data_IF_961490209700
#
_entry.id   IF_961490209700
#
_cell.length_a   1.000
_cell.length_b   1.000
_cell.length_c   1.000
_cell.angle_alpha   90.00
_cell.angle_beta   90.00
_cell.angle_gamma   90.00
#
_symmetry.space_group_name_H-M   'P 1'
#
loop_
_entity.id
_entity.type
_entity.pdbx_description
1 polymer ?
#
# COMPACT_ATOMS: atom_id res chain seq x y z
N UNK A 1 -3.06 -27.28 -3.61
CA UNK A 1 -2.50 -25.93 -4.33
C UNK A 1 -0.98 -25.62 -3.35
N UNK A 2 -0.27 -24.98 -4.01
CA UNK A 2 0.95 -24.45 -3.33
C UNK A 2 0.40 -23.16 -2.58
N UNK A 3 0.73 -22.86 -1.31
CA UNK A 3 0.99 -21.93 -0.43
C UNK A 3 1.67 -21.47 -0.04
N UNK A 4 2.41 -20.06 -0.17
CA UNK A 4 3.30 -19.19 0.66
C UNK A 4 2.16 -19.43 2.38
N UNK A 5 3.35 -19.69 3.03
CA UNK A 5 2.47 -19.49 4.76
C UNK A 5 3.76 -19.22 5.61
N UNK A 6 2.79 -18.43 6.68
CA UNK A 6 3.46 -18.07 7.98
C UNK A 6 3.31 -19.06 8.84
N UNK A 7 4.43 -20.06 9.22
CA UNK A 7 4.99 -20.76 10.10
C UNK A 7 4.77 -20.60 11.41
N UNK A 8 5.74 -19.55 11.48
CA UNK A 8 6.16 -19.05 12.86
C UNK A 8 7.24 -17.61 12.71
N UNK A 9 7.50 -16.46 13.54
CA UNK A 9 8.22 -15.62 13.58
C UNK A 9 9.22 -15.92 13.21
N UNK A 10 9.75 -15.03 12.28
CA UNK A 10 11.20 -15.30 11.22
C UNK A 10 11.08 -16.49 10.03
N UNK A 11 9.81 -17.29 9.82
CA UNK A 11 9.69 -18.49 9.21
C UNK A 11 8.32 -18.26 8.01
N UNK A 12 8.72 -18.32 6.88
CA UNK A 12 7.59 -18.44 5.62
C UNK A 12 7.91 -19.72 4.97
N UNK A 13 6.62 -20.39 4.64
CA UNK A 13 7.49 -21.50 3.80
C UNK A 13 6.49 -21.89 2.80
N UNK A 14 6.84 -22.70 1.17
CA UNK A 14 5.63 -22.98 0.64
C UNK A 14 5.22 -23.82 0.64
N UNK A 15 4.48 -24.31 1.07
CA UNK A 15 3.53 -25.57 2.09
C UNK A 15 2.39 -25.88 0.85
N UNK A 16 1.93 -27.10 0.96
CA UNK A 16 0.44 -27.72 0.07
C UNK A 16 -0.40 -27.57 1.01
N UNK A 17 -1.53 -26.86 0.72
CA UNK A 17 -2.81 -26.37 1.35
C UNK A 17 -4.07 -27.38 0.82
N UNK A 18 -5.23 -27.25 0.99
CA UNK A 18 -6.71 -27.43 -0.19
C UNK A 18 -7.07 -26.52 -0.66
N UNK A 19 -7.52 -26.55 -1.43
CA UNK A 19 -8.53 -25.24 -2.66
C UNK A 19 -9.01 -24.73 -1.72
N UNK A 20 -9.72 -23.48 -1.13
CA UNK A 20 -10.42 -22.74 -0.30
C UNK A 20 -11.87 -23.18 -1.20
N UNK A 21 -12.58 -23.13 -0.19
CA UNK A 21 -14.32 -23.54 -0.53
C UNK A 21 -14.64 -22.21 0.34
N UNK A 22 -15.67 -21.78 -0.25
CA UNK A 22 -16.67 -20.86 -0.27
C UNK A 22 -17.84 -21.03 1.30
N UNK A 23 -17.28 -20.00 2.38
CA UNK A 23 -17.76 -20.43 3.90
C UNK A 23 -19.23 -19.52 4.40
N UNK A 24 -19.24 -18.57 3.10
CA UNK A 24 -20.36 -17.42 3.38
C UNK A 24 -20.87 -17.35 2.05
N UNK A 25 -22.39 -17.16 1.62
CA UNK A 25 -23.19 -16.67 0.45
C UNK A 25 -22.37 -15.23 0.12
N UNK A 26 -21.45 -14.28 0.76
CA UNK A 26 -21.06 -13.19 0.61
C UNK A 26 -19.27 -13.34 0.15
N UNK A 27 -19.19 -15.02 0.33
CA UNK A 27 -17.70 -14.59 -0.35
C UNK A 27 -17.79 -15.42 -1.31
N UNK A 28 -15.99 -15.32 -1.65
CA UNK A 28 -15.96 -15.25 -3.62
C UNK A 28 -14.80 -15.83 -3.48
N UNK A 29 -14.28 -16.87 -4.70
CA UNK A 29 -12.89 -17.74 -4.97
C UNK A 29 -12.30 -17.29 -5.74
N UNK A 30 -11.16 -16.32 -5.36
CA UNK A 30 -10.57 -16.13 -6.82
C UNK A 30 -9.23 -16.67 -7.31
N UNK A 31 -8.97 -17.56 -8.36
CA UNK A 31 -8.11 -17.92 -8.96
C UNK A 31 -6.80 -16.95 -9.22
N UNK A 32 -5.86 -16.73 -9.02
CA UNK A 32 -4.94 -15.80 -8.15
C UNK A 32 -3.97 -15.91 -9.33
N UNK A 33 -3.98 -14.71 -10.46
CA UNK A 33 -3.08 -14.41 -11.93
C UNK A 33 -1.45 -13.88 -11.38
N UNK A 34 -1.67 -12.85 -10.48
CA UNK A 34 -0.53 -12.37 -10.11
C UNK A 34 -0.70 -11.84 -8.78
N UNK A 35 0.44 -11.95 -8.03
CA UNK A 35 0.54 -11.31 -6.21
C UNK A 35 1.84 -10.72 -6.32
N UNK A 36 2.12 -9.79 -5.10
CA UNK A 36 2.95 -9.72 -4.85
C UNK A 36 3.68 -9.39 -3.47
N UNK A 37 5.02 -9.10 -3.10
CA UNK A 37 5.66 -8.70 -1.57
C UNK A 37 4.92 -7.68 -1.15
N UNK A 38 5.05 -7.13 -0.09
CA UNK A 38 4.38 -6.24 0.99
C UNK A 38 5.70 -5.95 1.76
N UNK A 39 6.15 -4.58 2.52
CA UNK A 39 6.91 -4.44 3.10
C UNK A 39 6.07 -4.69 4.55
N UNK A 40 4.36 -4.47 4.46
CA UNK A 40 3.92 -5.52 5.69
C UNK A 40 4.20 -6.99 6.03
N UNK A 41 4.65 -7.41 4.40
CA UNK A 41 4.56 -9.03 5.27
C UNK A 41 5.97 -9.38 5.53
N UNK A 42 7.21 -8.27 5.83
CA UNK A 42 7.88 -8.34 6.49
C UNK A 42 7.95 -7.67 7.66
N UNK A 43 6.98 -7.24 7.91
CA UNK A 43 6.76 -6.47 9.52
C UNK A 43 6.21 -8.03 10.18
N UNK A 44 5.37 -8.66 9.06
CA UNK A 44 4.32 -10.36 9.81
C UNK A 44 5.86 -11.22 10.29
N UNK A 45 6.45 -11.59 8.75
CA UNK A 45 7.40 -12.31 9.19
C UNK A 45 8.75 -12.13 10.88
N UNK A 46 8.64 -10.58 10.65
CA UNK A 46 9.38 -9.88 11.98
C UNK A 46 8.52 -10.17 13.34
N UNK A 47 7.66 -10.47 13.08
CA UNK A 47 6.30 -10.54 14.75
C UNK A 47 6.06 -9.31 15.10
N UNK A 48 6.03 -8.16 14.14
CA UNK A 48 6.00 -6.57 15.05
C UNK A 48 4.15 -6.72 14.42
N UNK A 49 3.73 -7.55 13.31
CA UNK A 49 2.09 -7.52 13.82
C UNK A 49 1.56 -8.14 14.50
N UNK A 50 0.92 -8.32 15.61
CA UNK A 50 0.66 -8.99 16.92
C UNK A 50 -0.51 -9.75 16.81
N UNK A 51 -1.64 -9.09 15.61
CA UNK A 51 -2.56 -9.58 15.24
C UNK A 51 -2.58 -10.81 13.93
N UNK A 52 -1.22 -11.17 13.29
CA UNK A 52 -1.03 -12.25 12.34
C UNK A 52 -0.66 -13.51 13.15
N UNK A 53 -1.62 -14.45 12.52
CA UNK A 53 -1.96 -15.92 12.72
C UNK A 53 -1.13 -16.60 12.15
N UNK A 54 -0.08 -17.34 12.72
CA UNK A 54 0.43 -18.63 12.43
C UNK A 54 -0.12 -19.64 11.64
N UNK A 55 0.15 -20.05 10.16
CA UNK A 55 -0.88 -21.28 9.57
C UNK A 55 -1.26 -20.07 8.64
N UNK A 56 -1.42 -18.96 8.43
CA UNK A 56 -2.23 -18.31 7.23
C UNK A 56 -1.61 -18.34 5.94
N UNK A 57 -1.94 -18.61 4.75
CA UNK A 57 -1.19 -17.71 3.73
C UNK A 57 -0.71 -16.64 3.83
N UNK A 58 0.57 -15.85 3.26
CA UNK A 58 0.50 -14.55 3.52
C UNK A 58 -0.08 -13.35 2.06
N UNK A 59 0.76 -12.33 2.14
CA UNK A 59 0.46 -11.85 0.84
C UNK A 59 -1.00 -11.36 0.89
N UNK A 60 -0.92 -9.91 0.68
CA UNK A 60 -2.72 -9.05 0.42
C UNK A 60 -2.41 -8.18 -0.78
N UNK A 61 -1.42 -8.30 -1.91
CA UNK A 61 -1.62 -7.79 -3.07
C UNK A 61 -1.90 -8.80 -3.85
N UNK A 62 -2.84 -8.57 -4.95
CA UNK A 62 -3.15 -9.79 -5.98
C UNK A 62 -4.03 -9.26 -6.72
N UNK A 63 -4.37 -9.99 -7.70
CA UNK A 63 -5.20 -9.92 -9.10
C UNK A 63 -5.11 -11.50 -9.39
N UNK A 64 -6.37 -11.19 -10.03
CA UNK A 64 -6.84 -13.19 -10.67
C UNK A 64 -8.18 -12.99 -11.31
N UNK A 65 -8.93 -14.33 -11.74
CA UNK A 65 -10.16 -14.21 -12.17
C UNK A 65 -11.17 -14.94 -11.13
N UNK A 66 -12.61 -14.40 -10.80
CA UNK A 66 -13.43 -15.03 -10.13
C UNK A 66 -13.48 -16.67 -10.51
N UNK A 67 -13.18 -17.29 -9.63
CA UNK A 67 -13.92 -18.92 -9.83
C UNK A 67 -15.41 -19.21 -9.44
N UNK A 68 -15.46 -18.70 -8.56
CA UNK A 68 -16.18 -19.09 -7.82
C UNK A 68 -17.49 -17.61 -6.74
N UNK A 69 -18.47 -17.57 -6.57
CA UNK A 69 -19.16 -16.58 -6.00
C UNK A 69 -20.49 -17.27 -4.99
N UNK A 70 -20.64 -16.67 -4.32
CA UNK A 70 -21.27 -16.93 -2.77
C UNK A 70 -23.19 -16.01 -3.71
N UNK A 71 -24.14 -16.32 -3.22
CA UNK A 71 -25.07 -16.36 -3.85
C UNK A 71 -25.59 -14.97 -3.42
N UNK A 72 -25.08 -14.47 -2.82
CA UNK A 72 -24.89 -12.39 -2.32
C UNK A 72 -24.29 -12.15 -2.62
N UNK A 73 -23.23 -12.17 -3.75
CA UNK A 73 -21.85 -11.69 -4.11
C UNK A 73 -22.49 -10.87 -5.17
N UNK A 74 -22.37 -9.50 -5.18
CA UNK A 74 -22.65 -8.49 -6.45
C UNK A 74 -21.62 -8.02 -7.00
N UNK A 75 -21.42 -7.61 -8.52
CA UNK A 75 -20.69 -6.28 -8.78
C UNK A 75 -20.08 -7.18 -9.81
N UNK A 76 -19.68 -8.74 -9.49
CA UNK A 76 -18.74 -9.98 -10.07
C UNK A 76 -19.27 -11.26 -10.49
N UNK A 77 -19.14 -11.60 -11.84
CA UNK A 77 -18.83 -13.38 -11.36
C UNK A 77 -17.91 -14.10 -11.84
N UNK A 78 -18.21 -15.11 -11.89
CA UNK A 78 -17.07 -16.38 -12.44
C UNK A 78 -16.81 -15.42 -13.71
N UNK A 79 -15.48 -15.74 -14.19
CA UNK A 79 -14.78 -15.22 -15.31
C UNK A 79 -14.20 -13.90 -15.51
N UNK A 80 -14.53 -12.88 -14.43
CA UNK A 80 -14.52 -11.64 -14.55
C UNK A 80 -13.16 -11.69 -13.77
N UNK A 81 -12.52 -10.82 -14.62
CA UNK A 81 -10.69 -9.93 -13.54
C UNK A 81 -10.70 -9.24 -12.82
N UNK A 82 -10.51 -9.40 -11.91
CA UNK A 82 -10.49 -8.29 -10.18
C UNK A 82 -9.21 -8.06 -9.70
N UNK A 83 -8.82 -7.30 -9.25
CA UNK A 83 -8.46 -6.87 -8.02
C UNK A 83 -8.91 -7.00 -6.31
N UNK A 84 -8.00 -7.60 -5.76
CA UNK A 84 -8.51 -8.12 -4.42
C UNK A 84 -7.82 -6.60 -3.59
N UNK A 85 -9.13 -5.89 -2.75
CA UNK A 85 -8.77 -4.94 -1.83
C UNK A 85 -8.25 -5.72 -0.31
N UNK A 86 -7.26 -5.58 -0.18
CA UNK A 86 -6.47 -5.70 1.45
C UNK A 86 -6.99 -5.83 2.25
N UNK A 87 -8.16 -4.83 2.59
CA UNK A 87 -9.21 -4.68 3.16
C UNK A 87 -10.21 -5.09 2.88
N UNK A 88 -11.10 -5.84 3.44
CA UNK A 88 -12.37 -6.71 3.45
C UNK A 88 -13.39 -6.25 4.64
N UNK A 89 -14.59 -5.88 4.18
CA UNK A 89 -15.61 -4.82 4.55
C UNK A 89 -16.76 -5.23 4.64
N UNK A 90 -17.67 -4.77 5.65
CA UNK A 90 -19.26 -4.72 5.08
C UNK A 90 -20.26 -4.23 4.40
N UNK A 91 -19.44 -2.98 4.25
CA UNK A 91 -20.17 -2.05 3.50
C UNK A 91 -21.33 -1.28 4.41
N UNK A 92 -22.03 -1.54 5.47
CA UNK A 92 -23.41 -1.42 6.07
C UNK A 92 -22.86 -0.99 7.70
N UNK A 93 -21.71 -1.14 8.11
CA UNK A 93 -21.36 -0.50 10.05
C UNK A 93 -21.27 1.19 9.53
N UNK A 94 -21.33 1.75 10.31
CA UNK A 94 -21.25 3.37 10.88
C UNK A 94 -19.67 3.55 10.14
N UNK A 95 -18.51 2.23 10.57
CA UNK A 95 -17.30 2.75 9.78
C UNK A 95 -17.50 2.95 8.45
N UNK A 96 -18.24 1.88 7.65
CA UNK A 96 -18.07 1.45 6.08
C UNK A 96 -19.06 2.71 5.61
N UNK A 97 -20.16 3.11 5.90
CA UNK A 97 -20.89 4.63 5.20
C UNK A 97 -20.20 5.33 5.47
N UNK A 98 -19.17 5.96 6.57
CA UNK A 98 -18.66 6.80 6.38
C UNK A 98 -17.40 6.85 6.16
N UNK A 99 -16.83 5.78 4.80
CA UNK A 99 -15.71 5.48 4.45
C UNK A 99 -14.44 5.61 5.66
N UNK A 100 -14.41 4.70 6.06
CA UNK A 100 -13.69 4.32 6.96
C UNK A 100 -13.27 2.98 7.49
N UNK A 101 -13.47 2.38 6.42
CA UNK A 101 -13.43 1.27 5.88
C UNK A 101 -12.49 -0.17 7.04
N UNK A 102 -11.13 0.54 7.14
CA UNK A 102 -10.30 -0.27 7.97
C UNK A 102 -10.67 -0.31 9.37
N UNK A 103 -11.60 -0.09 9.71
CA UNK A 103 -12.42 0.35 11.17
C UNK A 103 -13.58 -0.46 10.80
N UNK A 104 -13.88 -1.36 9.99
CA UNK A 104 -15.04 -2.34 9.74
C UNK A 104 -15.57 -3.40 11.03
N UNK A 105 -16.68 -3.20 11.80
CA UNK A 105 -16.62 -4.32 12.48
C UNK A 105 -16.85 -5.61 12.23
N UNK A 106 -16.93 -5.56 11.22
CA UNK A 106 -17.26 -7.24 10.69
C UNK A 106 -15.97 -8.26 11.48
N UNK A 107 -16.25 -9.23 11.57
CA UNK A 107 -14.95 -10.28 12.15
C UNK A 107 -14.10 -10.42 11.20
N UNK A 108 -13.83 -10.07 9.87
CA UNK A 108 -13.30 -9.95 8.83
C UNK A 108 -13.03 -8.67 8.14
N UNK A 109 -13.63 -7.54 9.08
CA UNK A 109 -12.86 -6.25 8.80
C UNK A 109 -11.86 -5.95 8.66
N UNK A 110 -11.54 -4.65 8.17
CA UNK A 110 -9.99 -4.03 8.21
C UNK A 110 -9.13 -5.43 7.37
N UNK A 111 -7.83 -4.68 7.46
CA UNK A 111 -6.73 -6.07 6.93
C UNK A 111 -6.88 -7.16 7.77
N UNK A 112 -7.44 -8.31 7.18
CA UNK A 112 -7.56 -9.68 7.13
C UNK A 112 -6.96 -10.58 5.93
N UNK A 113 -7.21 -10.22 5.01
CA UNK A 113 -6.31 -11.33 3.79
C UNK A 113 -4.33 -11.34 4.03
N UNK A 114 -4.01 -12.50 4.17
CA UNK A 114 -2.67 -12.30 4.27
C UNK A 114 -1.80 -12.08 5.68
N UNK A 115 -2.96 -12.01 6.97
CA UNK A 115 -3.22 -11.64 8.46
C UNK A 115 -3.38 -12.27 9.25
N UNK A 116 -5.22 -11.99 8.97
CA UNK A 116 -5.51 -12.90 10.07
C UNK A 116 -6.40 -13.81 8.92
N UNK A 117 -6.44 -14.44 8.05
CA UNK A 117 -7.09 -15.30 7.06
C UNK A 117 -6.18 -15.40 6.04
N UNK A 118 -6.17 -16.56 5.31
CA UNK A 118 -5.31 -16.72 3.72
C UNK A 118 -5.46 -15.82 2.88
N UNK A 119 -4.54 -15.36 2.84
CA UNK A 119 -4.24 -14.58 1.27
C UNK A 119 -4.03 -14.83 -0.23
N UNK A 120 -3.28 -14.28 -0.56
CA UNK A 120 -3.01 -14.12 -2.18
C UNK A 120 -1.63 -14.76 -2.57
N UNK A 121 -0.63 -14.78 -1.85
CA UNK A 121 0.62 -15.65 -2.39
C UNK A 121 0.41 -17.11 -2.74
N UNK A 122 -0.57 -17.46 -3.83
CA UNK A 122 -1.13 -18.91 -3.44
C UNK A 122 -1.65 -19.05 -4.99
N UNK A 123 -2.34 -20.20 -5.40
CA UNK A 123 -3.20 -20.16 -6.48
C UNK A 123 -4.37 -20.16 -6.39
N UNK A 124 -5.20 -20.09 -5.16
CA UNK A 124 -6.68 -19.17 -5.16
C UNK A 124 -6.91 -18.56 -3.74
N UNK A 125 -7.81 -17.91 -3.68
CA UNK A 125 -7.59 -17.05 -2.37
C UNK A 125 -9.28 -17.37 -2.27
N UNK A 126 -9.53 -17.23 -1.06
CA UNK A 126 -11.04 -17.00 -0.48
C UNK A 126 -11.02 -15.30 0.13
N UNK A 127 -11.96 -15.08 -0.53
CA UNK A 127 -12.46 -13.33 -0.32
C UNK A 127 -13.45 -13.53 0.37
N UNK A 128 -14.02 -13.00 1.74
CA UNK A 128 -15.11 -12.73 2.52
C UNK A 128 -15.15 -11.37 1.96
N UNK A 129 -17.13 -11.11 1.62
CA UNK A 129 -17.28 -9.85 1.76
C UNK A 129 -17.46 -9.37 0.68
N UNK A 130 -17.20 -10.26 -0.59
CA UNK A 130 -16.50 -10.02 -2.00
C UNK A 130 -17.17 -9.03 -3.18
N UNK A 131 -18.43 -8.92 -2.37
CA UNK A 131 -19.00 -7.19 -2.85
C UNK A 131 -18.17 -5.81 -3.01
N UNK A 132 -17.61 -5.92 -1.70
CA UNK A 132 -16.84 -4.88 -1.25
C UNK A 132 -15.49 -5.00 -1.84
N UNK A 133 -14.91 -6.25 -1.26
CA UNK A 133 -13.46 -6.61 -1.49
C UNK A 133 -12.95 -7.04 -3.09
N UNK A 134 -13.63 -6.81 -3.95
CA UNK A 134 -13.08 -7.55 -5.06
C UNK A 134 -13.54 -5.78 -6.34
N UNK A 135 -13.04 -5.47 -7.18
CA UNK A 135 -12.97 -4.66 -8.16
C UNK A 135 -12.50 -5.36 -9.89
N UNK A 136 -13.68 -5.33 -10.48
CA UNK A 136 -13.38 -5.83 -11.74
C UNK A 136 -12.32 -5.20 -12.31
N UNK A 137 -11.44 -5.82 -12.87
CA UNK A 137 -10.36 -4.79 -13.93
C UNK A 137 -11.07 -4.94 -15.27
N UNK A 138 -10.90 -3.36 -16.01
CA UNK A 138 -11.13 -2.84 -17.15
C UNK A 138 -10.50 -3.70 -18.04
N UNK A 139 -11.45 -3.83 -19.06
CA UNK A 139 -10.98 -5.06 -20.18
C UNK A 139 -9.27 -4.18 -20.97
N UNK A 140 -8.94 -3.26 -21.20
CA UNK A 140 -8.00 -2.63 -21.54
C UNK A 140 -6.76 -2.23 -20.51
N UNK A 141 -6.93 -2.65 -19.25
CA UNK A 141 -6.08 -2.46 -18.45
C UNK A 141 -5.12 -3.85 -17.61
N UNK A 142 -4.03 -4.12 -17.93
CA UNK A 142 -3.70 -5.84 -17.68
C UNK A 142 -3.44 -5.55 -15.93
N UNK A 143 -3.20 -7.34 -15.74
CA UNK A 143 -2.45 -7.57 -14.53
C UNK A 143 -2.02 -6.73 -13.45
N UNK A 144 -0.52 -6.73 -14.53
CA UNK A 144 0.21 -6.07 -13.84
C UNK A 144 0.06 -4.42 -13.55
N UNK A 145 -0.78 -3.79 -14.41
CA UNK A 145 -1.09 -2.29 -14.03
C UNK A 145 -2.12 -2.11 -12.76
N UNK A 146 -2.88 -3.35 -12.69
CA UNK A 146 -3.83 -3.44 -11.91
C UNK A 146 -3.46 -4.09 -10.29
N UNK A 147 -2.36 -4.74 -10.37
CA UNK A 147 -1.38 -4.93 -9.13
C UNK A 147 -1.68 -4.77 -7.63
N UNK A 148 -1.24 -3.12 -7.85
CA UNK A 148 -1.32 -2.51 -6.63
C UNK A 148 -2.15 -1.87 -5.98
N UNK A 149 -3.42 -2.08 -7.49
CA UNK A 149 -4.84 -1.23 -6.68
C UNK A 149 -5.48 -1.54 -5.30
N UNK A 150 -5.42 -2.59 -4.99
CA UNK A 150 -6.09 -3.37 -3.83
C UNK A 150 -5.19 -3.02 -2.87
N UNK A 151 -4.13 -2.54 -2.50
CA UNK A 151 -3.39 -2.57 -1.09
C UNK A 151 -2.38 -1.00 -1.43
N UNK A 152 -0.85 -0.94 -1.86
CA UNK A 152 -0.18 0.06 -1.84
C UNK A 152 -0.70 1.64 -2.93
N UNK A 153 -1.55 1.10 -4.30
CA UNK A 153 -1.42 2.02 -4.62
C UNK A 153 -2.92 2.66 -4.31
N UNK A 154 -3.57 2.39 -3.52
CA UNK A 154 -4.67 2.86 -3.10
C UNK A 154 -4.81 3.53 -1.54
N UNK A 155 -3.38 2.59 -0.58
CA UNK A 155 -2.57 3.45 0.49
C UNK A 155 -1.94 5.15 -0.55
N UNK A 156 -1.45 5.29 -1.35
CA UNK A 156 -0.96 6.53 -1.96
C UNK A 156 -2.10 7.34 -2.39
N UNK A 157 -3.27 6.75 -2.88
CA UNK A 157 -4.41 7.70 -3.00
C UNK A 157 -5.01 8.13 -2.08
N UNK A 158 -5.21 7.11 -0.97
CA UNK A 158 -5.89 7.45 0.49
C UNK A 158 -4.85 8.82 1.44
N UNK A 159 -3.73 8.66 1.59
CA UNK A 159 -2.22 9.36 1.96
C UNK A 159 -2.40 10.74 1.08
N UNK A 160 -2.70 10.88 0.10
CA UNK A 160 -2.64 11.99 -0.69
C UNK A 160 -3.52 12.68 -0.34
N UNK A 161 -5.43 12.24 -0.21
CA UNK A 161 -6.09 12.11 -0.32
C UNK A 161 -6.62 13.21 1.09
N UNK A 162 -6.28 12.28 2.50
CA UNK A 162 -5.97 12.66 4.00
C UNK A 162 -5.22 13.85 3.94
N UNK A 163 -4.37 14.04 3.10
CA UNK A 163 -3.35 15.03 3.28
C UNK A 163 -4.11 16.84 3.14
N UNK A 164 -5.09 16.57 1.91
CA UNK A 164 -5.74 18.03 1.79
C UNK A 164 -4.70 18.63 0.73
N UNK A 165 -4.00 18.03 0.23
CA UNK A 165 -2.99 18.55 -1.22
C UNK A 165 -3.58 19.49 -2.19
N UNK A 166 -2.87 20.51 -2.14
CA UNK A 166 -3.95 21.63 -2.97
C UNK A 166 -2.47 22.05 -4.06
N UNK A 167 -3.45 22.63 -5.07
CA UNK A 167 -2.20 23.05 -6.47
C UNK A 167 -1.26 24.47 -5.91
N UNK A 168 -1.16 25.08 -4.59
CA UNK A 168 -0.05 26.06 -4.11
C UNK A 168 0.72 25.42 -2.73
N UNK A 169 0.36 23.97 -2.84
CA UNK A 169 1.17 23.35 -1.68
C UNK A 169 2.62 23.10 -1.91
N UNK A 170 3.44 23.33 -1.20
CA UNK A 170 4.81 22.25 -1.44
C UNK A 170 4.52 21.00 -0.84
N UNK A 171 4.75 20.27 -1.35
CA UNK A 171 4.41 18.58 -0.51
C UNK A 171 5.94 18.24 -0.77
N UNK A 172 6.14 17.79 1.14
CA UNK A 172 7.30 16.96 1.39
C UNK A 172 7.06 14.97 1.28
N UNK A 173 7.96 14.71 0.79
CA UNK A 173 7.39 12.97 0.87
C UNK A 173 8.80 12.54 1.27
N UNK A 174 8.37 11.57 2.79
CA UNK A 174 9.78 11.05 3.08
C UNK A 174 9.70 9.52 2.79
N UNK A 175 10.51 9.17 2.27
CA UNK A 175 10.42 7.72 1.51
C UNK A 175 10.29 7.59 0.13
N UNK A 176 10.69 6.79 -0.96
CA UNK A 176 11.11 6.10 -2.20
C UNK A 176 11.03 4.98 -2.15
N UNK A 177 10.15 4.11 -1.23
CA UNK A 177 10.23 2.70 -1.50
C UNK A 177 8.68 2.80 -2.11
N UNK A 178 8.18 1.52 -2.69
CA UNK A 178 6.34 1.54 -3.12
C UNK A 178 5.95 1.79 -2.47
N UNK A 179 5.64 2.18 -1.63
CA UNK A 179 4.66 3.38 -0.89
C UNK A 179 4.33 4.70 -0.96
N UNK A 180 5.83 5.00 -1.00
CA UNK A 180 6.61 6.41 -1.33
C UNK A 180 6.03 6.90 -2.52
N UNK A 181 6.59 5.60 -3.77
CA UNK A 181 6.27 6.27 -5.23
C UNK A 181 4.75 6.51 -5.61
N UNK A 182 4.51 5.24 -5.14
CA UNK A 182 2.24 5.45 -5.25
C UNK A 182 2.36 6.39 -4.81
N UNK A 183 2.76 6.99 -3.07
CA UNK A 183 1.98 8.55 -2.50
C UNK A 183 2.47 9.41 -3.53
N UNK A 184 3.85 9.48 -4.17
CA UNK A 184 4.23 10.32 -5.23
C UNK A 184 3.30 10.64 -6.23
N UNK A 185 3.11 9.28 -7.16
CA UNK A 185 2.28 9.54 -8.21
C UNK A 185 0.32 9.75 -7.69
N UNK A 186 0.09 9.63 -7.00
CA UNK A 186 -1.05 9.98 -6.17
C UNK A 186 -0.96 11.58 -5.72
N UNK A 187 -0.05 12.38 -5.31
CA UNK A 187 -0.21 13.22 -5.12
C UNK A 187 0.00 14.38 -6.19
N UNK A 188 0.71 14.01 -7.28
CA UNK A 188 1.08 14.58 -8.92
C UNK A 188 -0.46 14.89 -9.55
N UNK A 189 -1.34 14.24 -9.14
CA UNK A 189 -2.94 14.34 -9.88
C UNK A 189 -3.21 15.24 -8.82
N UNK A 190 -3.09 15.98 -7.89
CA UNK A 190 -3.59 17.42 -7.34
C UNK A 190 -3.09 18.39 -7.72
N UNK A 191 -1.65 17.95 -8.34
CA UNK A 191 -0.85 19.07 -9.06
C UNK A 191 -0.21 20.40 -8.17
N UNK A 192 0.16 19.77 -7.18
CA UNK A 192 0.99 21.14 -6.29
C UNK A 192 2.05 21.57 -7.16
N UNK A 193 1.75 22.62 -6.03
CA UNK A 193 3.19 23.79 -6.40
C UNK A 193 4.26 22.95 -6.87
N UNK A 194 4.94 22.12 -6.09
CA UNK A 194 5.92 21.27 -5.87
C UNK A 194 5.81 20.41 -5.16
N UNK A 195 6.27 19.18 -5.18
CA UNK A 195 7.10 18.30 -4.85
C UNK A 195 8.36 17.81 -4.61
N UNK A 196 8.73 17.55 -3.26
CA UNK A 196 10.36 17.32 -3.05
C UNK A 196 10.02 15.41 -2.05
N UNK A 197 10.73 15.07 -2.77
CA UNK A 197 11.30 13.47 -2.02
C UNK A 197 12.59 13.17 -1.52
N UNK A 198 12.19 12.94 -0.49
CA UNK A 198 13.53 12.86 0.55
C UNK A 198 13.71 10.84 0.62
N UNK A 199 15.05 10.78 0.34
CA UNK A 199 15.50 9.14 0.36
C UNK A 199 16.94 9.22 0.33
N UNK A 200 17.26 7.88 1.15
CA UNK A 200 18.68 8.19 1.23
C UNK A 200 19.39 7.02 0.37
N UNK A 201 18.52 6.61 -0.46
CA UNK A 201 18.94 5.56 -1.76
C UNK A 201 19.21 6.08 -2.40
N UNK A 202 20.58 6.16 -3.18
CA UNK A 202 20.94 7.15 -4.85
C UNK A 202 19.98 6.23 -6.16
N UNK A 203 19.99 4.59 -5.65
CA UNK A 203 19.73 3.99 -6.72
C UNK A 203 17.76 4.50 -6.61
N UNK A 204 17.13 4.60 -5.47
CA UNK A 204 15.74 4.82 -5.85
C UNK A 204 15.37 6.53 -6.23
N UNK A 205 16.84 7.40 -5.90
CA UNK A 205 16.50 8.61 -5.84
C UNK A 205 16.52 8.72 -7.72
N UNK A 206 17.65 7.98 -8.25
CA UNK A 206 17.85 7.61 -9.50
C UNK A 206 16.32 7.40 -9.71
N UNK A 207 15.55 6.05 -9.71
CA UNK A 207 14.50 5.70 -10.47
C UNK A 207 13.64 7.10 -10.40
N UNK A 208 12.86 7.94 -9.33
CA UNK A 208 12.38 9.10 -9.20
C UNK A 208 12.53 10.08 -10.02
N UNK A 209 14.20 10.43 -10.17
CA UNK A 209 14.40 10.88 -11.38
C UNK A 209 14.40 10.88 -12.77
N UNK A 210 14.51 9.35 -13.16
CA UNK A 210 13.99 9.16 -14.48
C UNK A 210 12.74 9.13 -14.53
N UNK A 211 11.73 9.01 -13.41
CA UNK A 211 10.58 8.65 -14.19
C UNK A 211 9.55 9.86 -13.53
N UNK A 212 10.03 11.05 -12.91
CA UNK A 212 9.52 11.88 -12.35
C UNK A 212 10.14 12.87 -12.68
N UNK A 213 10.52 13.49 -13.04
CA UNK A 213 11.69 14.58 -13.49
C UNK A 213 11.69 16.44 -13.21
N UNK A 214 10.47 16.08 -12.82
CA UNK A 214 9.70 17.56 -11.93
C UNK A 214 10.00 17.96 -10.55
N UNK A 215 10.30 16.50 -9.58
CA UNK A 215 10.33 16.42 -8.63
C UNK A 215 11.59 16.50 -7.91
N UNK A 216 11.52 17.35 -7.04
CA UNK A 216 12.90 17.56 -6.45
C UNK A 216 13.38 16.75 -5.66
N UNK A 217 14.62 16.42 -5.25
CA UNK A 217 15.07 14.80 -4.47
C UNK A 217 16.10 15.87 -3.98
N UNK A 218 16.33 15.30 -2.38
CA UNK A 218 17.06 15.33 -0.95
C UNK A 218 17.24 14.32 -0.20
N UNK A 219 18.55 14.18 -0.17
CA UNK A 219 18.76 13.33 1.49
C UNK A 219 18.38 13.31 2.86
N UNK A 220 18.04 12.30 3.52
CA UNK A 220 17.91 12.76 5.08
C UNK A 220 18.64 14.11 5.67
N UNK A 221 19.76 13.70 5.85
CA UNK A 221 20.71 14.93 6.32
C UNK A 221 20.84 16.71 5.71
N UNK A 222 20.17 16.50 4.31
CA UNK A 222 19.85 17.94 3.83
C UNK A 222 18.31 18.10 4.02
N UNK A 223 17.74 17.04 4.11
CA UNK A 223 16.01 17.71 4.07
C UNK A 223 15.64 19.08 4.46
N UNK A 224 16.04 19.27 5.82
CA UNK A 224 15.88 20.40 6.35
C UNK A 224 15.77 21.85 6.00
N UNK A 225 17.27 21.61 5.48
CA UNK A 225 17.56 23.28 4.91
C UNK A 225 17.03 23.03 3.44
N UNK A 226 16.97 22.07 2.49
CA UNK A 226 16.68 21.91 1.21
C UNK A 226 14.65 22.08 1.25
N UNK A 227 14.36 21.39 2.09
CA UNK A 227 12.75 21.94 2.07
C UNK A 227 12.56 23.59 2.46
N UNK A 228 13.29 24.37 3.74
CA UNK A 228 12.89 25.46 3.81
C UNK A 228 13.61 26.44 2.81
N UNK A 229 14.53 26.09 2.16
CA UNK A 229 15.10 27.07 1.01
C UNK A 229 14.17 26.66 -0.24
N UNK A 230 13.56 25.37 -0.72
CA UNK A 230 12.43 25.26 -1.94
C UNK A 230 11.26 25.33 -1.18
N UNK A 231 10.97 26.33 0.10
CA UNK A 231 9.56 26.56 0.08
C UNK A 231 8.56 27.99 0.42
N UNK A 232 7.88 28.16 0.10
CA UNK A 232 7.52 29.80 0.18
C UNK A 232 7.21 30.48 1.34
N UNK A 233 7.09 29.47 2.29
CA UNK A 233 6.89 29.59 4.23
C UNK A 233 7.49 29.07 4.74
N UNK A 234 9.01 28.61 4.62
CA UNK A 234 9.86 28.24 5.54
C UNK A 234 9.26 27.11 6.18
N UNK A 235 9.01 26.29 5.05
CA UNK A 235 8.51 24.60 5.35
C UNK A 235 7.65 24.22 4.20
N UNK A 236 7.46 22.83 4.51
CA UNK A 236 6.14 21.94 3.51
C UNK A 236 5.29 22.41 4.43
N UNK A 237 4.12 22.77 3.22
CA UNK A 237 2.52 22.86 3.17
C UNK A 237 1.98 21.58 4.09
N UNK A 238 2.41 20.35 3.20
CA UNK A 238 1.94 18.97 3.52
C UNK A 238 3.17 18.37 3.43
N UNK A 239 3.05 17.15 4.49
CA UNK A 239 4.54 16.24 4.74
C UNK A 239 3.73 15.11 4.89
N UNK A 240 4.40 13.91 4.17
CA UNK A 240 3.73 12.64 3.79
C UNK A 240 5.25 11.42 4.03
N UNK A 241 4.77 11.16 5.30
CA UNK A 241 5.72 10.05 6.16
C UNK A 241 5.56 9.08 5.72
N UNK A 242 6.10 8.07 5.33
CA UNK A 242 5.96 7.13 4.30
C UNK A 242 7.18 6.12 4.30
N UNK A 243 8.38 6.03 4.92
CA UNK A 243 9.35 5.51 5.44
C UNK A 243 9.04 4.49 6.79
N UNK A 244 8.59 4.93 7.40
CA UNK A 244 8.58 4.02 9.00
C UNK A 244 10.24 4.27 9.97
N UNK A 245 11.00 4.72 9.37
CA UNK A 245 12.38 4.95 9.75
C UNK A 245 12.48 5.44 11.34
N UNK A 246 13.45 5.17 12.15
CA UNK A 246 13.03 5.97 13.54
C UNK A 246 13.57 7.22 13.52
N UNK A 247 13.70 7.76 12.41
CA UNK A 247 14.40 9.40 12.98
C UNK A 247 12.84 10.20 11.60
N UNK A 248 12.12 9.24 11.05
CA UNK A 248 11.49 10.29 9.84
C UNK A 248 10.61 10.72 10.36
N UNK A 249 9.44 10.72 11.43
CA UNK A 249 8.49 11.15 11.82
C UNK A 249 9.09 12.79 12.29
N UNK A 250 10.35 12.34 13.35
CA UNK A 250 10.98 13.84 13.76
C UNK A 250 11.22 14.54 12.81
N UNK A 251 11.77 14.02 11.49
CA UNK A 251 11.96 15.15 10.33
C UNK A 251 10.54 15.70 9.57
N UNK A 252 9.76 14.51 9.59
CA UNK A 252 8.60 15.27 8.95
C UNK A 252 8.36 16.23 9.64
N UNK A 253 7.52 16.18 11.12
CA UNK A 253 7.41 17.48 11.53
C UNK A 253 8.48 19.02 11.59
N UNK A 254 9.56 18.79 12.02
CA UNK A 254 10.67 19.47 11.66
C UNK A 254 10.62 20.60 10.24
N UNK A 255 10.74 19.34 9.37
CA UNK A 255 9.86 20.65 7.72
C UNK A 255 9.04 20.87 7.25
N UNK A 256 7.88 20.37 8.46
CA UNK A 256 6.57 20.81 8.09
C UNK A 256 6.60 22.63 8.71
N UNK A 257 6.34 23.78 7.78
CA UNK A 257 5.53 24.69 8.27
C UNK A 257 4.60 24.83 9.24
N UNK A 258 4.32 26.07 9.85
CA UNK A 258 3.21 26.18 10.67
C UNK A 258 2.08 26.11 10.61
N UNK A 259 0.93 25.45 10.81
CA UNK A 259 -0.17 24.95 10.34
C UNK A 259 -0.28 24.36 8.74
N UNK A 260 0.74 23.79 9.10
CA UNK A 260 1.09 22.07 8.05
C UNK A 260 0.23 20.99 8.62
N UNK A 261 -0.06 20.17 7.26
CA UNK A 261 -0.68 18.59 7.74
C UNK A 261 1.00 18.10 7.35
N UNK A 262 0.71 16.88 8.61
CA UNK A 262 1.77 15.78 8.77
C UNK A 262 0.69 14.67 8.49
N UNK A 263 1.26 13.70 7.50
CA UNK A 263 0.35 12.60 7.54
C UNK A 263 1.56 11.90 7.44
N UNK A 264 1.02 10.70 8.39
CA UNK A 264 1.93 9.70 8.69
C UNK A 264 0.97 8.07 8.43
N UNK A 265 1.43 7.64 7.71
CA UNK A 265 1.24 6.50 6.65
C UNK A 265 1.98 5.24 7.17
N UNK A 266 3.52 5.41 7.28
CA UNK A 266 4.35 4.22 7.41
C UNK A 266 3.72 3.74 9.13
N UNK A 267 4.00 2.05 8.90
CA UNK A 267 4.00 1.54 10.21
C UNK A 267 5.07 1.67 10.55
N UNK A 268 5.62 1.82 12.28
CA UNK A 268 6.61 2.19 13.08
C UNK A 268 6.58 0.90 14.13
N UNK A 269 8.19 0.13 13.98
CA UNK A 269 7.95 -0.97 14.76
C UNK A 269 8.34 -0.47 16.35
N UNK A 270 8.72 1.04 16.61
CA UNK A 270 8.78 1.75 18.03
C UNK A 270 7.93 3.14 17.89
N UNK A 271 7.63 2.99 19.39
CA UNK A 271 7.00 4.65 19.64
C UNK A 271 7.68 5.53 19.13
N UNK A 272 7.23 6.48 18.51
CA UNK A 272 7.07 7.68 18.39
C UNK A 272 7.12 8.64 18.74
N UNK A 273 8.26 9.53 19.43
CA UNK A 273 7.54 10.62 20.50
C UNK A 273 6.97 11.89 19.63
N UNK A 274 5.93 12.73 20.36
CA UNK A 274 5.66 14.03 19.95
C UNK A 274 6.44 15.19 20.97
N UNK A 275 7.06 15.83 20.54
CA UNK A 275 7.57 16.66 21.44
C UNK A 275 6.82 17.94 21.63
N UNK A 276 5.78 18.01 22.31
CA UNK A 276 5.04 19.13 22.54
C UNK A 276 5.60 20.51 22.53
N UNK A 277 6.71 20.88 23.96
CA UNK A 277 7.37 22.08 23.35
C UNK A 277 8.05 22.34 22.39
N UNK A 278 9.00 21.42 21.28
CA UNK A 278 9.53 21.64 20.51
C UNK A 278 8.36 22.19 19.53
N UNK A 279 7.16 22.03 19.50
CA UNK A 279 6.07 22.27 18.58
C UNK A 279 5.51 23.30 18.72
N UNK A 280 5.57 23.83 20.11
CA UNK A 280 4.91 24.97 20.48
C UNK A 280 4.94 26.04 19.73
N UNK A 281 3.53 26.42 19.53
CA UNK A 281 3.16 27.61 18.02
C UNK A 281 3.47 27.13 16.65
N UNK A 282 3.98 25.89 16.51
CA UNK A 282 3.55 25.50 15.08
C UNK A 282 2.24 25.25 14.58
N UNK A 283 1.27 24.80 15.09
CA UNK A 283 -0.43 24.46 15.04
C UNK A 283 -0.49 23.80 14.28
N UNK A 284 0.82 22.48 14.18
CA UNK A 284 0.48 20.88 13.30
C UNK A 284 -1.11 20.68 13.17
N UNK A 285 -1.12 19.89 12.33
CA UNK A 285 -2.38 18.74 12.13
C UNK A 285 -1.61 17.60 11.78
N UNK A 286 -1.97 16.54 12.54
CA UNK A 286 -0.80 14.96 12.28
C UNK A 286 -2.72 14.73 12.23
N UNK A 287 -2.49 13.69 10.88
CA UNK A 287 -3.07 12.71 10.75
C UNK A 287 -2.35 11.55 10.28
N UNK A 288 -2.76 9.71 10.80
CA UNK A 288 -2.24 9.20 10.80
C UNK A 288 -3.16 7.13 10.99
N UNK A 289 -2.97 6.75 10.12
CA UNK A 289 -3.76 5.59 10.04
C UNK A 289 -3.46 4.60 9.20
N UNK A 290 -4.03 2.97 8.83
CA UNK A 290 -4.07 2.83 7.71
C UNK A 290 -4.94 2.83 6.79
N UNK A 291 -4.82 2.67 5.91
CA UNK A 291 -5.54 2.81 4.74
C UNK A 291 -6.54 2.51 4.17
N UNK A 292 -7.77 3.78 4.32
CA UNK A 292 -9.35 3.22 3.73
C UNK A 292 -9.11 2.78 2.33
N UNK A 293 -9.32 1.75 2.10
CA UNK A 293 -9.09 1.42 1.01
C UNK A 293 -10.45 0.99 0.00
N UNK A 294 -11.43 2.02 0.33
CA UNK A 294 -13.02 2.21 -0.55
C UNK A 294 -12.74 2.87 -1.94
N UNK A 295 -11.70 3.47 -2.40
CA UNK A 295 -11.71 3.75 -3.78
C UNK A 295 -10.43 3.02 -4.29
N UNK A 296 -10.96 1.99 -4.69
CA UNK A 296 -10.07 0.97 -5.59
C UNK A 296 -10.81 1.31 -7.31
N UNK A 297 -12.39 1.20 -7.16
CA UNK A 297 -12.80 1.41 -8.61
C UNK A 297 -12.36 3.01 -9.03
N UNK A 298 -12.18 3.82 -8.44
CA UNK A 298 -11.95 5.06 -8.85
C UNK A 298 -10.06 5.21 -9.24
N UNK A 299 -9.39 4.62 -8.66
CA UNK A 299 -8.10 3.94 -8.69
C UNK A 299 -7.91 3.34 -10.10
N UNK A 300 -8.55 2.08 -10.43
CA UNK A 300 -8.64 1.63 -11.54
C UNK A 300 -9.27 2.47 -13.02
N UNK A 301 -10.07 2.94 -12.75
CA UNK A 301 -10.67 4.30 -13.72
C UNK A 301 -10.02 5.04 -13.82
N UNK A 302 -8.33 5.43 -13.13
CA UNK A 302 -7.35 6.59 -13.48
C UNK A 302 -6.59 5.98 -14.08
N UNK A 303 -6.32 4.32 -14.10
CA UNK A 303 -4.89 4.12 -14.89
C UNK A 303 -5.82 3.31 -16.14
N UNK A 304 -6.86 2.84 -16.20
CA UNK A 304 -7.77 2.92 -17.45
C UNK A 304 -7.82 4.13 -18.01
N UNK A 305 -8.00 5.31 -17.87
CA UNK A 305 -7.57 6.59 -18.56
C UNK A 305 -6.17 7.14 -18.92
N UNK A 306 -5.56 5.92 -18.17
CA UNK A 306 -4.01 6.62 -18.61
C UNK A 306 -2.86 7.26 -17.32
N UNK A 307 -4.16 7.91 -16.17
CA UNK A 307 -3.92 8.98 -15.67
C UNK A 307 -2.76 8.50 -14.61
N UNK A 308 -2.40 7.27 -14.02
CA UNK A 308 -1.74 6.25 -13.30
C UNK A 308 -1.19 5.76 -14.21
N UNK A 309 0.35 4.96 -14.10
CA UNK A 309 0.91 3.59 -14.24
C UNK A 309 1.98 3.52 -13.11
N UNK A 310 1.43 2.21 -12.59
CA UNK A 310 2.62 1.78 -11.74
C UNK A 310 3.25 0.49 -12.14
N UNK A 311 3.03 0.27 -13.50
CA UNK A 311 4.09 -1.18 -14.55
C UNK A 311 5.53 -0.85 -14.34
N UNK A 312 5.91 0.34 -14.21
CA UNK A 312 7.72 0.83 -13.36
C UNK A 312 7.85 0.51 -12.67
N UNK A 313 6.94 0.05 -11.39
CA UNK A 313 6.90 -0.76 -10.06
C UNK A 313 7.74 -2.18 -10.26
N UNK A 314 7.22 -2.43 -10.93
CA UNK A 314 7.65 -3.63 -11.26
C UNK A 314 8.92 -4.26 -11.67
N UNK A 315 10.19 -4.64 -10.58
CA UNK A 315 11.41 -4.14 -11.08
C UNK A 315 11.91 -5.95 -11.45
N UNK A 316 11.21 -7.00 -10.54
CA UNK A 316 11.00 -8.15 -10.48
C UNK A 316 10.36 -8.70 -10.71
N UNK A 317 9.93 -10.27 -11.78
CA UNK A 317 9.29 -11.37 -11.34
C UNK A 317 9.81 -12.41 -11.75
N UNK A 318 9.18 -13.20 -10.31
CA UNK A 318 9.19 -14.54 -9.95
C UNK A 318 8.14 -15.64 -9.98
N UNK A 319 8.24 -16.87 -10.57
CA UNK A 319 6.96 -17.92 -10.26
C UNK A 319 6.46 -18.26 -8.72
N UNK A 320 5.57 -18.32 -8.25
CA UNK A 320 5.48 -19.22 -6.93
C UNK A 320 6.40 -19.86 -6.55
N UNK A 321 6.70 -20.78 -7.62
CA UNK A 321 7.99 -21.78 -7.02
C UNK A 321 9.29 -21.11 -6.41
N UNK A 322 9.44 -19.74 -6.96
CA UNK A 322 10.79 -19.16 -6.52
C UNK A 322 10.53 -18.25 -5.39
N UNK A 323 9.32 -18.52 -4.66
CA UNK A 323 8.76 -16.95 -3.82
C UNK A 323 10.01 -17.08 -2.74
N UNK A 324 10.57 -17.78 -2.23
CA UNK A 324 11.65 -17.74 -1.12
C UNK A 324 12.96 -17.03 -1.26
N UNK A 325 12.95 -16.88 -3.08
CA UNK A 325 14.17 -16.24 -3.29
C UNK A 325 13.93 -15.01 -4.03
N UNK A 326 12.74 -14.41 -4.27
CA UNK A 326 11.81 -13.23 -4.28
C UNK A 326 11.58 -12.71 -2.96
N UNK A 327 11.42 -12.93 -1.77
CA UNK A 327 11.83 -12.48 -0.19
C UNK A 327 13.11 -11.87 0.12
N UNK A 328 14.00 -13.16 -0.10
CA UNK A 328 15.30 -12.60 0.23
C UNK A 328 15.78 -11.91 -0.39
N UNK A 329 15.70 -11.31 -1.64
CA UNK A 329 16.23 -10.04 -2.35
C UNK A 329 15.37 -8.89 -2.23
N UNK A 330 13.90 -8.98 -1.63
CA UNK A 330 12.97 -7.91 -1.64
C UNK A 330 13.39 -7.30 -0.05
N UNK A 331 13.59 -8.31 1.06
CA UNK A 331 14.39 -8.16 2.23
C UNK A 331 15.44 -7.31 2.30
N UNK A 332 16.68 -7.91 0.98
CA UNK A 332 17.27 -7.24 1.68
C UNK A 332 18.35 -6.24 0.74
N UNK A 333 17.15 -5.36 0.09
CA UNK A 333 16.92 -4.41 -0.93
C UNK A 333 17.89 -4.97 -2.05
N UNK A 334 18.02 -5.91 -3.00
CA UNK A 334 19.12 -6.45 -3.38
C UNK A 334 18.49 -5.82 -5.18
N UNK A 335 19.69 -5.43 -5.75
CA UNK A 335 19.63 -5.62 -7.00
C UNK A 335 18.46 -4.60 -8.17
N UNK A 336 18.48 -3.13 -6.78
CA UNK A 336 17.49 -2.06 -7.45
C UNK A 336 16.28 -2.59 -7.11
N UNK A 337 15.78 -3.46 -6.02
CA UNK A 337 14.62 -3.97 -5.79
C UNK A 337 13.50 -2.70 -5.67
N UNK A 338 12.11 -2.68 -6.24
CA UNK A 338 11.40 -1.93 -5.55
C UNK A 338 9.63 -2.81 -5.74
N UNK A 339 9.31 -3.51 -6.21
CA UNK A 339 8.24 -4.44 -6.51
C UNK A 339 8.49 -5.83 -6.99
N UNK A 340 7.82 -6.83 -6.49
CA UNK A 340 8.48 -7.92 -7.53
C UNK A 340 6.63 -8.73 -7.58
N UNK A 341 6.70 -8.86 -9.00
CA UNK A 341 5.46 -9.66 -9.18
C UNK A 341 5.31 -11.00 -9.17
N UNK A 342 4.68 -12.04 -8.29
CA UNK A 342 5.27 -13.47 -8.20
C UNK A 342 3.84 -13.70 -9.18
N UNK A 343 4.04 -14.85 -10.11
CA UNK A 343 3.10 -15.21 -11.06
C UNK A 343 3.04 -16.97 -10.46
N UNK A 344 1.05 -17.14 -10.96
CA UNK A 344 1.63 -18.86 -11.01
C UNK A 344 1.64 -19.20 -12.40
N UNK A 345 2.41 -20.74 -12.42
CA UNK A 345 3.02 -21.50 -13.51
C UNK A 345 1.79 -22.38 -13.98
#
# INVERSE_FOLDING_TARGET
>A
MKAYTYIEKGNFALIEKHKPELQASTDAIVRVSLSSICSSDLHIKHGSVPRAVPGITVGHEMVGVVEETGSDVKGVKPGDRVTVNVETFCGECFYCQHGYVNNCTSPHGGWALGCRIDGGQTEYVRVPLATQGLNRIPDNVTDEQALFVGDVLATGFWAARISEISNEDTVLIIGAGPTGICTLICAMLKQPKRIIVCEPSEERRNFVKQHYPDVLLTTPDECFDFVHENSDHGGADRVLEVAGAKTTFRLAWQCARPNAIVTVVALYDEAQILPLPDMYGKNLTFKTGGVDGCDCEQVLQLIEQGKIDTTPLITHRFPLSRIDEAYRIFENKEDGVIKIAIYNE
#
